data_IF_288066213010
#
_entry.id   IF_288066213010
#
_cell.length_a   1.000
_cell.length_b   1.000
_cell.length_c   1.000
_cell.angle_alpha   90.00
_cell.angle_beta   90.00
_cell.angle_gamma   90.00
#
_symmetry.space_group_name_H-M   'P 1'
#
loop_
_entity.id
_entity.type
_entity.pdbx_description
1 polymer ?
#
# COMPACT_ATOMS: atom_id res chain seq x y z
N UNK A 1 -27.49 6.64 -20.11
CA UNK A 1 -26.32 7.81 -20.09
C UNK A 1 -25.18 7.29 -19.00
N UNK A 2 -24.13 6.60 -19.28
CA UNK A 2 -23.05 6.15 -18.12
C UNK A 2 -22.21 7.15 -17.81
N UNK A 3 -22.55 8.54 -18.33
CA UNK A 3 -21.68 9.29 -18.25
C UNK A 3 -21.95 10.52 -16.80
N UNK A 4 -23.20 10.27 -16.05
CA UNK A 4 -23.72 11.07 -14.81
C UNK A 4 -23.67 10.07 -13.50
N UNK A 5 -22.91 8.87 -13.79
CA UNK A 5 -22.78 8.04 -12.51
C UNK A 5 -20.58 8.50 -11.69
N UNK A 6 -20.16 9.31 -12.54
CA UNK A 6 -18.36 9.79 -12.71
C UNK A 6 -18.61 10.89 -11.32
N UNK A 7 -19.41 11.71 -11.61
CA UNK A 7 -19.66 13.11 -11.19
C UNK A 7 -20.17 12.70 -9.64
N UNK A 8 -21.11 11.97 -9.52
CA UNK A 8 -21.24 11.59 -8.00
C UNK A 8 -20.54 11.10 -6.96
N UNK A 9 -19.20 10.31 -7.30
CA UNK A 9 -17.90 9.69 -6.53
C UNK A 9 -16.84 10.41 -6.29
N UNK A 10 -16.50 11.49 -6.70
CA UNK A 10 -15.49 12.32 -5.87
C UNK A 10 -15.86 13.85 -6.03
N UNK A 11 -15.85 13.69 -4.57
CA UNK A 11 -15.97 14.94 -4.29
C UNK A 11 -15.69 16.13 -4.30
N UNK A 12 -15.21 17.17 -4.86
CA UNK A 12 -14.04 18.12 -4.50
C UNK A 12 -14.42 19.19 -3.52
N UNK A 13 -13.43 18.89 -2.82
CA UNK A 13 -13.19 19.34 -1.33
C UNK A 13 -11.89 20.14 -1.61
N UNK A 14 -12.28 21.62 -2.27
CA UNK A 14 -11.65 22.49 -2.20
C UNK A 14 -11.26 23.28 -0.49
N UNK A 15 -10.50 23.17 -0.21
CA UNK A 15 -10.06 23.85 1.34
C UNK A 15 -8.93 24.72 1.05
N UNK A 16 -9.24 25.64 0.98
CA UNK A 16 -7.44 26.67 0.83
C UNK A 16 -7.37 27.28 2.71
N UNK A 17 -6.31 27.09 3.13
CA UNK A 17 -5.72 28.42 3.80
C UNK A 17 -4.39 28.20 4.50
N UNK A 18 -3.96 29.62 3.68
CA UNK A 18 -2.46 29.79 4.01
C UNK A 18 -1.81 30.03 5.20
N UNK A 19 -0.78 30.57 5.25
CA UNK A 19 0.27 30.52 5.55
C UNK A 19 1.12 30.60 6.66
N UNK A 20 2.00 30.03 6.80
CA UNK A 20 3.10 30.44 7.85
C UNK A 20 4.41 30.57 7.26
N UNK A 21 5.49 31.11 7.16
CA UNK A 21 6.76 31.20 6.79
C UNK A 21 7.09 31.76 8.38
N UNK A 22 8.38 30.73 8.05
CA UNK A 22 9.54 30.90 9.37
C UNK A 22 10.66 30.80 8.54
N UNK A 23 11.59 31.81 8.56
CA UNK A 23 12.87 32.27 7.80
C UNK A 23 13.78 31.59 8.71
N UNK A 24 15.22 31.34 7.81
CA UNK A 24 16.61 31.28 7.47
C UNK A 24 17.47 31.24 8.85
N UNK A 25 18.56 30.01 8.64
CA UNK A 25 19.41 30.35 8.54
C UNK A 25 20.58 29.84 8.73
N UNK A 26 21.52 29.42 8.20
CA UNK A 26 22.88 28.22 8.38
C UNK A 26 23.36 27.60 9.21
N UNK A 27 24.20 26.09 8.91
CA UNK A 27 25.85 26.39 9.08
C UNK A 27 25.74 24.90 8.08
N UNK A 28 27.22 25.46 7.70
CA UNK A 28 28.09 24.35 7.48
C UNK A 28 28.34 23.43 6.92
N UNK A 29 28.50 23.09 5.59
CA UNK A 29 29.32 22.14 5.12
C UNK A 29 30.54 22.35 6.03
N UNK A 30 30.46 20.09 6.59
CA UNK A 30 31.46 20.07 6.82
C UNK A 30 31.95 18.90 6.49
N UNK A 31 33.06 18.50 5.38
CA UNK A 31 33.65 16.96 5.05
C UNK A 31 34.31 16.38 6.27
N UNK A 32 33.71 15.09 6.44
CA UNK A 32 34.93 14.26 7.20
C UNK A 32 34.44 12.84 7.02
N UNK A 33 34.99 11.79 6.48
CA UNK A 33 34.24 10.45 7.19
C UNK A 33 34.79 9.61 7.87
N UNK A 34 33.88 8.88 8.11
CA UNK A 34 34.36 7.58 9.12
C UNK A 34 33.67 7.45 10.87
N UNK A 35 32.97 6.95 10.67
CA UNK A 35 32.76 5.76 11.95
C UNK A 35 31.64 5.17 11.73
N UNK A 36 31.53 3.53 11.35
CA UNK A 36 30.60 2.75 11.38
C UNK A 36 30.30 2.13 12.56
N UNK A 37 28.88 3.04 13.18
CA UNK A 37 28.27 2.41 13.90
C UNK A 37 27.28 2.07 13.59
N UNK A 38 26.96 0.46 13.68
CA UNK A 38 25.72 0.04 13.29
C UNK A 38 25.11 0.29 14.39
N UNK A 39 23.72 0.94 14.29
CA UNK A 39 22.49 1.35 14.85
C UNK A 39 22.01 -0.28 14.79
N UNK A 40 22.49 -1.23 16.05
CA UNK A 40 21.44 -2.15 16.04
C UNK A 40 20.26 -1.62 16.49
N UNK A 41 19.70 -1.38 16.02
CA UNK A 41 17.85 -1.25 16.38
C UNK A 41 17.48 -2.90 16.27
N UNK A 42 17.00 -3.17 17.32
CA UNK A 42 15.79 -4.21 17.78
C UNK A 42 15.31 -4.85 16.71
N UNK A 43 15.82 -5.46 15.97
CA UNK A 43 15.07 -5.74 14.14
C UNK A 43 13.91 -6.56 14.56
N UNK A 44 12.71 -6.17 15.58
CA UNK A 44 11.89 -7.25 15.10
C UNK A 44 11.36 -7.63 13.79
N UNK A 45 11.41 -8.91 13.90
CA UNK A 45 10.94 -9.51 12.52
C UNK A 45 9.76 -9.09 12.01
N UNK A 46 9.96 -7.70 11.07
CA UNK A 46 9.37 -6.95 10.46
C UNK A 46 7.98 -8.63 9.76
N UNK A 47 6.83 -8.75 9.93
CA UNK A 47 6.14 -9.94 9.74
C UNK A 47 5.17 -9.24 8.84
N UNK A 48 5.14 -9.52 6.88
CA UNK A 48 4.69 -8.95 5.93
C UNK A 48 3.39 -9.99 6.57
N UNK A 49 2.36 -9.14 6.43
CA UNK A 49 0.80 -9.88 6.60
C UNK A 49 0.57 -10.37 5.44
N UNK A 50 0.45 -11.10 4.86
CA UNK A 50 0.04 -12.01 3.31
C UNK A 50 -1.64 -11.16 3.31
N UNK A 51 -1.88 -10.97 2.62
CA UNK A 51 -3.22 -10.33 1.99
C UNK A 51 -3.08 -9.01 1.94
N UNK A 52 -2.18 -8.17 2.72
CA UNK A 52 -2.35 -6.94 3.20
C UNK A 52 -1.39 -6.10 2.08
N UNK A 53 -2.08 -6.19 1.09
CA UNK A 53 -1.24 -5.09 -0.60
C UNK A 53 -1.07 -3.95 0.03
N UNK A 54 -1.99 -3.36 1.09
CA UNK A 54 -1.90 -1.71 1.21
C UNK A 54 -1.53 -1.32 2.53
N UNK A 55 -0.71 -2.30 2.81
CA UNK A 55 0.33 -2.50 4.62
C UNK A 55 -0.63 -1.59 5.44
N UNK A 56 -1.92 -1.60 5.71
CA UNK A 56 -2.78 -0.89 6.51
C UNK A 56 -3.31 -1.76 7.76
N UNK A 57 -2.42 -3.12 7.95
CA UNK A 57 -2.41 -4.16 8.86
C UNK A 57 -3.44 -4.69 8.83
N UNK A 58 -4.19 -5.27 7.97
CA UNK A 58 -5.96 -5.55 7.89
C UNK A 58 -5.56 -6.68 6.35
N UNK A 59 -6.48 -7.75 6.04
CA UNK A 59 -6.56 -8.01 4.65
C UNK A 59 -8.34 -7.72 4.76
N UNK A 60 -8.56 -7.06 3.61
CA UNK A 60 -10.18 -6.49 3.45
C UNK A 60 -10.32 -6.10 1.94
N UNK A 61 -11.29 -5.46 1.68
CA UNK A 61 -11.44 -5.59 0.21
C UNK A 61 -10.40 -4.20 0.04
N UNK A 62 -9.98 -3.27 0.52
CA UNK A 62 -8.70 -2.45 0.25
C UNK A 62 -7.93 -3.08 -0.45
N UNK A 63 -7.34 -4.33 0.13
CA UNK A 63 -6.38 -4.69 -0.75
C UNK A 63 -6.39 -5.49 -1.89
N UNK A 64 -7.88 -5.86 -1.88
CA UNK A 64 -7.99 -6.05 -3.32
C UNK A 64 -8.39 -5.48 -4.53
N UNK A 65 -8.82 -4.11 -3.77
CA UNK A 65 -8.99 -2.85 -4.70
C UNK A 65 -7.37 -2.74 -5.54
N UNK A 66 -6.12 -2.28 -4.70
CA UNK A 66 -5.05 -2.13 -4.72
C UNK A 66 -4.37 -2.95 -5.65
N UNK A 67 -4.79 -4.39 -5.89
CA UNK A 67 -3.87 -5.48 -6.27
C UNK A 67 -4.99 -5.75 -7.64
N UNK A 68 -5.91 -5.41 -8.05
CA UNK A 68 -6.93 -5.12 -8.86
C UNK A 68 -6.57 -4.26 -9.81
N UNK A 69 -6.14 -3.12 -9.40
CA UNK A 69 -5.84 -1.58 -10.22
C UNK A 69 -4.25 -2.11 -10.93
N UNK A 70 -3.46 -2.59 -9.83
CA UNK A 70 -1.91 -2.66 -10.10
C UNK A 70 -1.82 -3.86 -11.21
N UNK A 71 -2.87 -5.11 -11.28
CA UNK A 71 -2.50 -6.08 -12.42
C UNK A 71 -3.56 -5.39 -13.96
N UNK A 72 -4.43 -4.62 -13.99
CA UNK A 72 -4.83 -4.19 -14.48
C UNK A 72 -4.17 -2.54 -15.60
N UNK A 73 -2.92 -2.56 -14.38
CA UNK A 73 -2.45 -0.78 -14.87
C UNK A 73 -2.83 0.39 -14.68
N UNK A 74 -3.68 0.16 -13.83
CA UNK A 74 -4.51 1.92 -13.68
C UNK A 74 -4.08 2.58 -12.52
N UNK A 75 -3.60 1.55 -11.36
CA UNK A 75 -2.90 2.33 -10.21
C UNK A 75 -1.35 1.99 -10.08
N UNK A 76 -1.02 2.73 -8.73
CA UNK A 76 0.27 2.25 -8.09
C UNK A 76 0.88 0.91 -7.86
N UNK A 77 1.98 0.32 -8.00
CA UNK A 77 2.38 -0.48 -7.20
C UNK A 77 1.79 -0.92 -5.46
N UNK A 78 1.45 -1.86 -5.27
CA UNK A 78 1.04 -2.07 -3.90
C UNK A 78 2.38 -1.75 -3.25
N UNK A 79 1.84 -0.95 -1.49
CA UNK A 79 2.64 -0.59 -0.42
C UNK A 79 3.31 -1.96 0.18
N UNK A 80 3.01 -3.27 0.04
CA UNK A 80 3.52 -4.46 0.16
C UNK A 80 3.33 -5.26 -0.89
N UNK A 81 4.71 -5.62 -1.54
CA UNK A 81 4.56 -6.52 -2.82
C UNK A 81 4.75 -8.14 -2.19
N UNK A 82 5.31 -8.09 -0.90
CA UNK A 82 5.40 -9.17 -0.50
C UNK A 82 4.22 -9.63 0.54
N UNK A 83 3.03 -8.81 0.76
CA UNK A 83 2.04 -8.55 0.90
C UNK A 83 1.12 -9.02 -0.46
N UNK A 84 0.93 -8.74 -0.93
CA UNK A 84 0.29 -9.58 -2.71
C UNK A 84 0.75 -10.23 -3.03
N UNK A 85 1.90 -10.99 -2.61
CA UNK A 85 2.32 -12.18 -3.44
C UNK A 85 1.95 -13.69 -2.22
N UNK A 86 0.28 -13.76 -2.49
CA UNK A 86 -0.41 -14.46 -1.88
C UNK A 86 0.08 -16.14 -2.02
N UNK A 87 0.63 -16.15 -3.73
CA UNK A 87 0.79 -17.61 -3.63
C UNK A 87 2.85 -17.78 -3.41
N UNK A 88 3.81 -17.08 -3.30
CA UNK A 88 4.74 -16.39 -3.01
C UNK A 88 5.34 -17.18 -4.34
N UNK A 89 4.71 -16.84 -5.13
CA UNK A 89 5.87 -17.25 -6.79
C UNK A 89 6.77 -16.22 -7.02
N UNK A 90 7.09 -14.94 -6.48
CA UNK A 90 7.47 -13.92 -6.54
C UNK A 90 6.81 -13.32 -7.88
N UNK A 91 5.44 -13.12 -7.88
CA UNK A 91 5.14 -12.18 -9.14
C UNK A 91 3.46 -12.19 -8.60
N UNK A 92 3.32 -10.74 -8.60
CA UNK A 92 1.54 -10.35 -8.04
C UNK A 92 0.97 -10.64 -9.10
N UNK A 93 0.40 -11.34 -9.28
CA UNK A 93 -0.58 -11.74 -10.68
C UNK A 93 -2.46 -11.93 -10.53
N UNK A 94 -3.15 -12.05 -11.22
CA UNK A 94 -4.48 -12.54 -11.00
C UNK A 94 -4.71 -14.13 -10.24
N UNK A 95 -3.47 -14.86 -10.09
CA UNK A 95 -3.68 -15.96 -9.26
C UNK A 95 -3.40 -15.14 -7.74
N UNK A 96 -3.08 -14.72 -7.11
CA UNK A 96 -3.16 -13.91 -6.27
C UNK A 96 -4.17 -12.90 -5.58
N UNK A 97 -4.79 -12.30 -6.86
CA UNK A 97 -5.94 -11.90 -6.30
C UNK A 97 -7.28 -12.95 -6.46
N UNK A 98 -6.97 -13.56 -7.13
CA UNK A 98 -8.44 -14.95 -6.65
C UNK A 98 -8.01 -15.75 -5.34
N UNK A 99 -6.75 -15.81 -4.85
CA UNK A 99 -6.89 -16.23 -3.21
C UNK A 99 -6.88 -15.43 -2.25
N UNK A 100 -6.56 -13.89 -2.64
CA UNK A 100 -7.17 -13.35 -1.58
C UNK A 100 -8.81 -13.10 -2.09
N UNK A 101 -9.44 -12.75 -3.07
CA UNK A 101 -11.19 -13.31 -3.07
C UNK A 101 -11.72 -14.45 -2.50
N UNK A 102 -11.09 -15.49 -2.25
CA UNK A 102 -11.63 -16.59 -2.41
C UNK A 102 -11.17 -16.52 -0.74
N UNK A 103 -10.28 -16.05 0.19
CA UNK A 103 -9.99 -15.82 1.44
C UNK A 103 -11.06 -14.86 1.72
N UNK A 104 -11.64 -13.44 1.23
CA UNK A 104 -12.79 -12.60 1.60
C UNK A 104 -14.19 -13.55 1.35
N UNK A 105 -14.09 -13.86 0.61
CA UNK A 105 -15.80 -14.21 0.30
C UNK A 105 -15.96 -15.55 0.00
N UNK A 106 -15.22 -16.64 0.48
CA UNK A 106 -14.88 -18.53 0.18
C UNK A 106 -15.46 -19.03 0.96
N UNK A 107 -16.05 -18.51 1.82
CA UNK A 107 -17.30 -18.76 2.80
C UNK A 107 -17.74 -20.00 2.95
N UNK A 108 -17.49 -20.91 3.33
CA UNK A 108 -17.06 -22.17 3.65
C UNK A 108 -18.66 -23.07 2.85
N UNK A 109 -18.52 -23.47 1.68
CA UNK A 109 -19.50 -24.85 1.18
C UNK A 109 -18.76 -25.63 1.83
N UNK A 110 -18.69 -26.01 3.11
CA UNK A 110 -18.60 -27.52 3.88
C UNK A 110 -19.44 -28.21 3.81
N UNK A 111 -20.61 -28.11 3.13
CA UNK A 111 -21.85 -29.02 2.86
C UNK A 111 -22.68 -28.05 1.78
N UNK A 112 -22.27 -28.20 1.09
CA UNK A 112 -22.84 -28.96 -0.41
C UNK A 112 -22.72 -29.81 -0.97
#
# INVERSE_FOLDING_TARGET
DLVLLADYLWGDDESDSGPQSLDSRTTKAATKASKTAVAVCDLEPVRVLRGDANDDGSVDIGDFFIMAQYILGYGDAPASMQGADINGDHAVNVLDLVLLADHLWGGQCERC
#
